data_IF_866441219279
#
_entry.id   IF_866441219279
#
_cell.length_a   1.000
_cell.length_b   1.000
_cell.length_c   1.000
_cell.angle_alpha   90.00
_cell.angle_beta   90.00
_cell.angle_gamma   90.00
#
_symmetry.space_group_name_H-M   'P 1'
#
loop_
_entity.id
_entity.type
_entity.pdbx_description
1 polymer ?
#
# COMPACT_ATOMS: atom_id res chain seq x y z
N UNK A 1 -3.21 -23.81 16.39
CA UNK A 1 -3.57 -23.77 17.83
C UNK A 1 -3.60 -22.17 18.49
N UNK A 2 -4.28 -22.29 19.83
CA UNK A 2 -4.35 -21.04 20.32
C UNK A 2 -3.50 -20.98 21.19
N UNK A 3 -2.80 -19.78 21.78
CA UNK A 3 -2.33 -19.57 22.88
C UNK A 3 -3.04 -18.97 23.98
N UNK A 4 -2.52 -20.16 25.15
CA UNK A 4 -2.86 -19.80 26.91
C UNK A 4 -1.77 -18.53 27.13
N UNK A 5 -3.41 -17.21 27.36
CA UNK A 5 -2.95 -16.25 28.12
C UNK A 5 -2.79 -16.31 29.92
N UNK A 6 -1.75 -16.31 30.19
CA UNK A 6 -1.73 -16.31 31.85
C UNK A 6 -1.27 -15.24 32.42
N UNK A 7 -1.38 -13.84 32.60
CA UNK A 7 -0.38 -12.76 33.57
C UNK A 7 -1.20 -12.54 34.32
N UNK A 8 -0.17 -12.36 35.68
CA UNK A 8 -0.79 -11.58 36.59
C UNK A 8 -0.33 -10.17 37.22
N UNK A 9 -1.08 -9.80 37.85
CA UNK A 9 -0.55 -8.16 38.27
C UNK A 9 -0.92 -7.92 40.05
N UNK A 10 -0.12 -6.97 40.59
CA UNK A 10 -0.32 -6.89 42.06
C UNK A 10 -1.02 -5.89 42.05
N UNK A 11 -2.09 -5.98 43.05
CA UNK A 11 -2.51 -4.91 43.82
C UNK A 11 -2.21 -5.11 45.21
N UNK A 12 -1.75 -3.65 45.54
CA UNK A 12 -2.29 -3.01 47.18
C UNK A 12 -3.35 -3.02 47.48
N UNK A 13 -3.68 -2.28 48.74
CA UNK A 13 -4.86 -2.17 49.44
C UNK A 13 -5.53 -0.91 48.76
N UNK A 14 -4.99 -0.20 48.19
CA UNK A 14 -5.98 1.21 47.51
C UNK A 14 -5.84 1.22 46.10
N UNK A 15 -5.97 -0.49 45.70
CA UNK A 15 -6.07 -0.65 44.58
C UNK A 15 -7.77 -1.75 44.55
N UNK A 16 -7.69 -2.32 45.36
CA UNK A 16 -8.89 -2.81 45.49
C UNK A 16 -10.33 -2.65 45.09
N UNK A 17 -10.23 -1.31 45.83
CA UNK A 17 -12.01 -0.47 45.66
C UNK A 17 -12.14 -0.68 43.98
N UNK A 18 -10.91 -0.07 43.09
CA UNK A 18 -10.91 0.20 41.66
C UNK A 18 -11.18 -1.46 41.36
N UNK A 19 -10.76 -2.32 41.33
CA UNK A 19 -10.79 -3.38 40.64
C UNK A 19 -12.08 -4.30 40.53
N UNK A 20 -12.46 -4.00 42.32
CA UNK A 20 -14.49 -4.43 42.87
C UNK A 20 -15.07 -4.14 41.64
N UNK A 21 -14.83 -2.69 41.67
CA UNK A 21 -15.93 -1.76 41.13
C UNK A 21 -16.11 -2.10 39.11
N UNK A 22 -14.49 -2.42 38.75
CA UNK A 22 -14.44 -3.41 37.44
C UNK A 22 -15.30 -4.52 37.28
N UNK A 23 -14.96 -5.29 38.37
CA UNK A 23 -15.11 -6.55 37.84
C UNK A 23 -16.04 -7.08 38.10
N UNK A 24 -17.33 -6.82 39.46
CA UNK A 24 -18.39 -6.26 39.64
C UNK A 24 -19.29 -5.33 38.95
N UNK A 25 -18.66 -5.05 38.01
CA UNK A 25 -19.53 -3.54 36.79
C UNK A 25 -20.59 -2.93 37.59
N UNK A 26 -19.84 -2.58 38.77
CA UNK A 26 -21.16 -1.77 40.00
C UNK A 26 -21.30 -0.25 39.04
N UNK A 27 -20.42 0.41 38.46
CA UNK A 27 -20.84 1.43 37.38
C UNK A 27 -21.72 1.44 36.05
N UNK A 28 -22.47 1.86 35.69
CA UNK A 28 -23.24 2.29 33.92
C UNK A 28 -22.07 2.71 33.74
N UNK A 29 -21.17 3.44 33.46
CA UNK A 29 -20.38 4.54 32.56
C UNK A 29 -18.77 3.45 32.63
N UNK A 30 -18.24 2.86 31.82
CA UNK A 30 -16.69 2.67 31.90
C UNK A 30 -16.11 3.28 31.08
N UNK A 31 -14.95 3.69 31.47
CA UNK A 31 -13.48 4.35 30.50
C UNK A 31 -13.62 2.90 29.26
N UNK A 32 -13.38 1.78 29.13
CA UNK A 32 -13.66 1.01 28.61
C UNK A 32 -14.69 0.97 27.50
N UNK A 33 -14.73 1.42 26.12
CA UNK A 33 -15.79 1.53 25.53
C UNK A 33 -15.69 0.08 24.62
N UNK A 34 -15.41 -0.94 24.90
CA UNK A 34 -15.53 -2.29 24.53
C UNK A 34 -16.59 -2.98 25.26
N UNK A 35 -17.20 -2.64 26.84
CA UNK A 35 -18.05 -3.41 27.47
C UNK A 35 -19.27 -3.29 26.70
N UNK A 36 -19.75 -3.86 26.77
CA UNK A 36 -20.93 -4.46 26.10
C UNK A 36 -21.96 -4.15 27.60
N UNK A 37 -22.31 -3.10 28.39
CA UNK A 37 -23.73 -3.76 28.96
C UNK A 37 -24.81 -4.73 29.33
N UNK A 38 -25.22 -4.66 27.84
CA UNK A 38 -26.44 -5.53 27.57
C UNK A 38 -25.66 -7.41 27.79
N UNK A 39 -24.31 -7.09 27.44
CA UNK A 39 -24.01 -8.68 27.81
C UNK A 39 -23.53 -9.14 29.83
N UNK A 40 -23.33 -7.51 30.12
CA UNK A 40 -22.87 -7.88 31.95
C UNK A 40 -23.39 -9.13 32.37
N UNK A 41 -24.81 -9.07 32.16
CA UNK A 41 -26.08 -9.81 32.78
C UNK A 41 -25.31 -11.94 32.75
N UNK A 42 -24.36 -11.88 31.75
CA UNK A 42 -24.04 -13.15 31.56
C UNK A 42 -22.35 -13.25 32.41
N UNK A 43 -21.62 -12.22 32.50
CA UNK A 43 -20.74 -12.31 33.22
C UNK A 43 -20.61 -13.27 35.13
N UNK A 44 -20.09 -13.64 35.44
CA UNK A 44 -20.96 -14.95 36.31
C UNK A 44 -18.83 -15.01 37.27
N UNK A 45 -19.56 -15.14 38.94
CA UNK A 45 -18.04 -15.86 40.14
C UNK A 45 -18.14 -16.86 40.02
N UNK A 46 -17.23 -17.75 40.02
CA UNK A 46 -16.28 -18.80 40.35
C UNK A 46 -16.22 -19.18 41.91
N UNK A 47 -16.62 -18.19 42.58
CA UNK A 47 -16.19 -18.45 44.05
C UNK A 47 -17.25 -18.42 44.00
N UNK A 48 -17.59 -18.74 45.79
CA UNK A 48 -18.58 -18.58 46.80
C UNK A 48 -18.55 -17.41 47.41
N UNK A 49 -17.71 -16.26 46.94
CA UNK A 49 -17.56 -14.75 48.09
C UNK A 49 -18.90 -14.46 47.73
N UNK A 50 -18.93 -13.81 49.01
CA UNK A 50 -20.50 -12.42 49.12
C UNK A 50 -20.11 -11.47 47.86
N UNK A 51 -21.13 -11.34 47.12
CA UNK A 51 -20.57 -10.39 46.13
C UNK A 51 -21.05 -8.79 46.82
N UNK A 52 -22.13 -8.97 48.45
CA UNK A 52 -22.24 -7.68 48.76
C UNK A 52 -20.88 -6.40 49.67
N UNK A 53 -19.83 -7.62 49.65
CA UNK A 53 -18.82 -7.25 50.42
C UNK A 53 -17.38 -6.90 49.02
N UNK A 54 -16.70 -5.75 49.27
CA UNK A 54 -15.62 -5.55 48.75
C UNK A 54 -14.79 -6.26 48.82
N UNK A 55 -13.75 -6.32 47.69
CA UNK A 55 -12.67 -7.23 47.71
C UNK A 55 -11.22 -6.55 48.73
N UNK A 56 -11.60 -5.64 49.28
CA UNK A 56 -10.57 -4.97 50.17
C UNK A 56 -11.12 -5.68 51.20
N UNK A 57 -12.33 -5.56 51.89
CA UNK A 57 -12.45 -5.89 53.28
C UNK A 57 -12.66 -7.51 53.15
N UNK A 58 -13.15 -8.78 52.22
CA UNK A 58 -12.98 -9.41 52.04
C UNK A 58 -11.34 -10.22 52.57
N UNK A 59 -10.43 -9.57 51.46
CA UNK A 59 -9.19 -9.64 51.61
C UNK A 59 -8.41 -9.85 52.87
N UNK A 60 -8.61 -8.44 53.41
CA UNK A 60 -8.15 -8.27 54.72
C UNK A 60 -8.52 -9.05 55.95
N UNK A 61 -9.77 -9.02 55.81
CA UNK A 61 -10.72 -10.25 56.68
C UNK A 61 -9.97 -11.62 56.71
N UNK A 62 -9.65 -12.12 55.43
CA UNK A 62 -8.57 -13.53 55.07
C UNK A 62 -7.16 -13.64 55.62
N UNK A 63 -7.08 -12.11 55.50
CA UNK A 63 -4.93 -12.17 55.98
C UNK A 63 -5.14 -12.38 57.34
N UNK A 64 -6.03 -11.23 58.30
CA UNK A 64 -6.42 -10.90 59.66
C UNK A 64 -6.24 -12.32 60.73
N UNK A 65 -7.18 -13.24 59.90
CA UNK A 65 -7.30 -14.79 60.47
C UNK A 65 -6.49 -15.13 60.16
N UNK A 66 -5.72 -15.37 58.98
CA UNK A 66 -4.71 -16.80 58.80
C UNK A 66 -3.20 -16.32 58.98
N UNK A 67 -2.93 -15.09 59.55
CA UNK A 67 -1.53 -14.49 59.86
C UNK A 67 -1.34 -14.57 60.93
N UNK A 68 -0.18 -15.09 61.12
CA UNK A 68 0.08 -15.21 62.89
C UNK A 68 1.20 -14.25 63.44
N UNK A 69 1.54 -13.21 62.36
CA UNK A 69 1.88 -12.10 63.20
C UNK A 69 1.12 -10.93 63.17
N UNK A 70 1.51 -10.87 64.80
CA UNK A 70 0.65 -9.27 65.28
C UNK A 70 1.20 -7.80 64.90
N UNK A 71 2.37 -7.75 63.89
CA UNK A 71 2.57 -6.46 63.32
C UNK A 71 1.45 -6.39 62.43
N UNK A 72 0.92 -4.59 62.46
CA UNK A 72 0.26 -4.48 61.00
C UNK A 72 0.94 -4.80 59.95
N UNK A 73 -0.28 -5.02 59.10
CA UNK A 73 0.06 -5.32 57.31
C UNK A 73 0.66 -3.59 57.18
N UNK A 74 2.16 -3.94 56.29
CA UNK A 74 2.56 -2.73 55.68
C UNK A 74 1.60 -2.49 54.27
N UNK A 75 1.81 -0.99 54.25
CA UNK A 75 1.26 -0.24 53.56
C UNK A 75 0.82 -0.27 52.33
N UNK A 76 2.40 -1.21 51.89
CA UNK A 76 2.46 -1.07 50.63
C UNK A 76 2.74 -2.41 50.30
N UNK A 77 2.68 -3.46 51.43
CA UNK A 77 2.02 -5.09 50.71
C UNK A 77 1.04 -5.07 49.71
N UNK A 78 1.57 -6.23 48.67
CA UNK A 78 0.23 -6.64 47.95
C UNK A 78 -0.58 -7.47 48.27
N UNK A 79 -1.73 -7.31 48.34
CA UNK A 79 -3.09 -7.80 49.00
C UNK A 79 -3.25 -8.88 48.31
N UNK A 80 -3.35 -8.83 46.66
CA UNK A 80 -3.67 -9.72 45.56
C UNK A 80 -3.25 -9.85 44.74
N UNK A 81 -2.71 -10.44 44.01
CA UNK A 81 -2.16 -10.80 42.77
C UNK A 81 -3.15 -11.49 42.02
N UNK A 82 -4.06 -10.42 40.73
CA UNK A 82 -4.87 -10.81 40.21
C UNK A 82 -4.27 -11.25 38.54
N UNK A 83 -4.76 -12.31 38.21
CA UNK A 83 -4.70 -13.53 37.23
C UNK A 83 -5.38 -12.94 35.95
N UNK A 84 -5.19 -12.47 34.94
CA UNK A 84 -5.65 -12.15 34.14
C UNK A 84 -6.03 -13.89 32.98
N UNK A 85 -6.90 -14.73 32.97
CA UNK A 85 -7.02 -15.84 32.02
C UNK A 85 -7.98 -15.80 30.83
N UNK A 86 -6.73 -16.11 29.87
CA UNK A 86 -7.44 -15.65 28.12
C UNK A 86 -7.05 -16.57 27.71
N UNK A 87 -7.74 -16.58 26.20
CA UNK A 87 -6.67 -16.88 24.75
C UNK A 87 -7.40 -15.91 24.00
N UNK A 88 -7.15 -15.96 22.75
CA UNK A 88 -7.55 -15.53 21.67
C UNK A 88 -9.26 -15.57 21.33
N UNK A 89 -9.89 -14.80 20.37
CA UNK A 89 -10.92 -15.07 20.16
C UNK A 89 -10.85 -16.31 19.39
N UNK A 90 -10.65 -16.86 18.52
CA UNK A 90 -10.96 -18.01 17.91
C UNK A 90 -10.88 -19.12 18.46
N UNK A 91 -10.10 -19.52 19.83
CA UNK A 91 -9.89 -20.48 20.97
C UNK A 91 -11.99 -20.57 21.72
N UNK A 92 -11.89 -19.07 21.77
CA UNK A 92 -13.48 -19.35 22.57
C UNK A 92 -14.51 -19.24 21.64
N UNK A 93 -14.87 -18.56 20.14
CA UNK A 93 -15.69 -18.98 18.80
C UNK A 93 -15.63 -20.79 19.11
N UNK A 94 -14.58 -21.44 19.08
CA UNK A 94 -14.89 -23.13 19.44
C UNK A 94 -15.32 -23.94 20.53
N UNK A 95 -15.40 -22.87 21.54
CA UNK A 95 -16.60 -23.31 22.70
C UNK A 95 -17.62 -22.96 22.63
N UNK A 96 -18.54 -23.63 23.36
CA UNK A 96 -19.83 -23.46 23.67
C UNK A 96 -19.99 -22.85 25.08
N UNK A 97 -20.86 -22.29 25.51
CA UNK A 97 -21.00 -21.39 27.11
C UNK A 97 -20.54 -22.49 27.90
N UNK A 98 -21.23 -23.69 28.24
CA UNK A 98 -20.20 -24.49 28.96
C UNK A 98 -18.93 -25.05 29.02
N UNK A 99 -18.55 -25.47 27.75
CA UNK A 99 -17.37 -25.40 27.89
C UNK A 99 -16.66 -24.63 28.26
N UNK A 100 -16.87 -23.18 28.10
CA UNK A 100 -15.86 -21.88 28.53
C UNK A 100 -15.96 -21.73 29.41
N UNK A 101 -16.83 -21.92 30.41
CA UNK A 101 -17.12 -22.23 31.96
C UNK A 101 -16.26 -23.30 32.77
N UNK A 102 -16.55 -23.99 32.02
CA UNK A 102 -15.45 -25.71 32.52
C UNK A 102 -13.69 -25.16 32.50
N UNK A 103 -13.81 -24.66 30.94
CA UNK A 103 -12.25 -23.72 31.01
C UNK A 103 -11.82 -22.88 31.83
N UNK A 104 -12.66 -22.24 32.43
CA UNK A 104 -12.19 -20.80 34.49
C UNK A 104 -12.08 -22.14 35.29
N UNK A 105 -13.51 -22.86 34.97
CA UNK A 105 -13.13 -23.48 36.49
C UNK A 105 -11.90 -24.30 36.44
N UNK A 106 -11.46 -24.80 35.30
CA UNK A 106 -9.94 -26.26 35.02
C UNK A 106 -8.91 -25.09 35.40
N UNK A 107 -9.05 -23.75 35.13
CA UNK A 107 -8.05 -22.87 35.34
C UNK A 107 -7.88 -22.19 36.72
N UNK A 108 -9.14 -21.95 37.14
CA UNK A 108 -9.23 -21.76 38.86
C UNK A 108 -8.52 -23.13 39.87
N UNK A 109 -8.94 -23.66 39.41
CA UNK A 109 -8.58 -25.18 39.81
C UNK A 109 -7.10 -25.48 39.93
N UNK A 110 -6.29 -25.65 38.98
CA UNK A 110 -5.06 -25.12 38.84
C UNK A 110 -4.18 -23.84 40.21
N UNK A 111 -4.80 -23.22 39.92
CA UNK A 111 -4.56 -22.41 40.93
C UNK A 111 -4.55 -22.51 42.32
N UNK A 112 -5.60 -22.83 42.58
CA UNK A 112 -6.32 -23.27 44.14
C UNK A 112 -5.24 -25.01 44.26
N UNK A 113 -5.22 -25.75 43.80
CA UNK A 113 -4.60 -26.96 44.31
C UNK A 113 -2.89 -26.58 44.00
N UNK A 114 -2.32 -25.62 44.14
CA UNK A 114 -0.99 -25.03 43.81
C UNK A 114 -0.69 -24.20 44.75
N UNK A 115 -2.00 -23.17 45.22
CA UNK A 115 -1.68 -22.09 46.12
C UNK A 115 -2.36 -22.33 46.96
N UNK A 116 -3.71 -23.02 47.32
CA UNK A 116 -4.60 -22.82 48.36
C UNK A 116 -5.89 -22.76 47.88
N UNK A 117 -7.31 -23.51 48.23
CA UNK A 117 -8.65 -22.65 47.56
C UNK A 117 -9.01 -21.80 48.23
N UNK A 118 -8.24 -21.64 49.54
CA UNK A 118 -8.92 -20.32 50.69
C UNK A 118 -7.93 -19.14 49.88
N UNK A 119 -6.79 -19.55 49.27
CA UNK A 119 -6.63 -18.14 48.82
C UNK A 119 -7.23 -17.75 47.60
N UNK A 120 -7.87 -18.26 46.89
CA UNK A 120 -8.70 -17.75 45.64
C UNK A 120 -9.85 -16.83 46.53
N UNK A 121 -9.40 -15.47 46.35
CA UNK A 121 -10.78 -14.25 47.14
C UNK A 121 -11.77 -14.07 45.54
N UNK A 122 -11.47 -14.11 44.41
CA UNK A 122 -12.40 -14.22 43.51
C UNK A 122 -12.23 -14.66 42.06
N UNK A 123 -12.78 -15.07 41.21
CA UNK A 123 -12.52 -15.71 39.82
C UNK A 123 -13.97 -15.52 39.01
N UNK A 124 -13.61 -13.93 38.88
CA UNK A 124 -15.08 -13.72 38.00
C UNK A 124 -14.69 -13.29 36.11
N UNK A 125 -15.61 -14.32 35.75
CA UNK A 125 -15.47 -14.27 34.13
C UNK A 125 -16.20 -12.80 33.32
N UNK A 126 -15.58 -12.07 32.80
CA UNK A 126 -16.27 -11.13 31.95
C UNK A 126 -15.97 -11.76 30.44
N UNK A 127 -17.33 -12.06 29.58
CA UNK A 127 -18.15 -12.15 28.66
C UNK A 127 -18.88 -11.60 27.94
N UNK A 128 -18.83 -9.80 28.46
CA UNK A 128 -19.25 -8.61 28.07
C UNK A 128 -18.17 -7.61 27.29
N UNK A 129 -17.18 -8.10 27.06
CA UNK A 129 -16.04 -7.42 26.08
C UNK A 129 -15.71 -8.42 24.71
N UNK A 130 -14.28 -7.91 24.74
CA UNK A 130 -14.14 -8.57 23.20
C UNK A 130 -14.39 -9.81 23.25
N UNK A 131 -13.19 -10.43 24.34
CA UNK A 131 -12.52 -11.88 24.48
C UNK A 131 -12.78 -12.25 25.64
N UNK A 132 -13.81 -13.65 25.95
CA UNK A 132 -13.74 -14.22 26.97
C UNK A 132 -12.94 -14.41 28.15
N UNK A 133 -12.74 -13.76 29.18
CA UNK A 133 -11.99 -14.26 30.19
C UNK A 133 -12.26 -13.86 31.98
N UNK A 134 -11.28 -14.28 32.28
CA UNK A 134 -10.88 -14.62 34.50
C UNK A 134 -9.97 -13.56 34.99
N UNK A 135 -10.94 -12.93 35.76
CA UNK A 135 -10.09 -12.44 36.66
C UNK A 135 -10.20 -13.01 37.75
N UNK A 136 -9.16 -13.29 37.91
CA UNK A 136 -8.55 -14.23 39.44
C UNK A 136 -7.23 -13.98 40.51
N UNK A 137 -8.39 -13.81 41.33
CA UNK A 137 -7.83 -12.38 42.49
C UNK A 137 -6.81 -13.82 43.80
N UNK A 138 -5.59 -13.79 43.54
CA UNK A 138 -5.23 -14.79 44.61
C UNK A 138 -4.50 -14.11 45.80
N UNK A 139 -5.32 -14.41 47.08
CA UNK A 139 -4.43 -13.90 48.12
C UNK A 139 -3.18 -14.50 48.48
N UNK A 140 -1.59 -13.95 48.63
CA UNK A 140 -0.86 -14.31 48.37
C UNK A 140 -0.07 -14.75 50.47
N UNK A 141 -1.32 -15.88 50.48
CA UNK A 141 -0.77 -16.71 52.27
C UNK A 141 -0.19 -17.59 52.10
N UNK A 142 1.30 -17.86 52.54
CA UNK A 142 1.15 -18.98 52.98
C UNK A 142 2.11 -19.26 54.20
N UNK A 143 1.77 -20.55 54.96
CA UNK A 143 2.21 -20.27 56.21
C UNK A 143 2.41 -19.54 56.77
N UNK A 144 1.02 -18.97 57.17
CA UNK A 144 0.60 -17.76 57.99
C UNK A 144 1.38 -16.27 57.74
N UNK A 145 2.07 -16.21 56.21
CA UNK A 145 2.56 -14.93 56.44
C UNK A 145 2.00 -14.34 54.65
N UNK A 146 1.64 -13.13 54.62
CA UNK A 146 1.74 -12.75 53.40
C UNK A 146 2.58 -12.50 52.66
N UNK A 147 3.08 -12.84 51.77
CA UNK A 147 4.04 -12.87 50.85
C UNK A 147 3.93 -12.91 49.32
N UNK A 148 3.73 -11.88 48.32
CA UNK A 148 3.53 -12.54 46.87
C UNK A 148 5.00 -12.71 46.56
N UNK A 149 6.06 -12.17 47.28
CA UNK A 149 7.40 -12.50 46.67
C UNK A 149 7.99 -13.96 46.85
N UNK A 150 7.27 -14.35 48.24
CA UNK A 150 7.27 -16.12 48.28
C UNK A 150 6.83 -16.71 47.14
N UNK A 151 5.37 -16.42 46.74
CA UNK A 151 4.49 -17.56 46.02
C UNK A 151 4.98 -17.01 44.43
N UNK A 152 5.25 -15.49 43.94
CA UNK A 152 5.52 -15.33 42.84
C UNK A 152 6.51 -14.70 42.46
N UNK A 153 7.24 -14.26 43.30
CA UNK A 153 8.63 -13.58 43.33
C UNK A 153 9.78 -13.86 42.62
N UNK A 154 10.04 -14.95 42.36
CA UNK A 154 10.74 -15.79 41.51
C UNK A 154 10.43 -15.94 39.66
N UNK A 155 11.28 -15.73 39.27
CA UNK A 155 10.96 -15.45 37.91
C UNK A 155 10.90 -17.21 37.21
N UNK A 156 11.39 -17.67 37.74
CA UNK A 156 11.34 -19.29 37.71
C UNK A 156 9.79 -19.48 37.34
N UNK A 157 9.39 -19.65 39.29
CA UNK A 157 7.82 -20.03 39.49
C UNK A 157 7.53 -19.19 37.99
N UNK A 158 7.31 -18.13 37.84
CA UNK A 158 6.18 -17.28 36.77
C UNK A 158 6.65 -18.29 35.64
N UNK A 159 7.84 -18.90 35.09
CA UNK A 159 7.70 -19.94 34.05
C UNK A 159 7.20 -21.07 34.26
N UNK A 160 7.07 -21.17 35.24
CA UNK A 160 6.82 -23.21 35.24
C UNK A 160 5.20 -22.93 35.52
N UNK A 161 4.52 -21.12 35.62
CA UNK A 161 3.36 -21.81 35.63
C UNK A 161 2.81 -21.47 33.78
N UNK A 162 3.40 -20.79 33.46
CA UNK A 162 3.56 -20.89 31.80
C UNK A 162 3.60 -21.90 30.86
N UNK A 163 4.26 -22.91 31.44
CA UNK A 163 5.03 -24.37 31.11
C UNK A 163 3.51 -25.28 31.83
N UNK A 164 3.08 -25.06 32.88
CA UNK A 164 2.37 -26.12 33.37
C UNK A 164 0.99 -25.36 33.05
N UNK A 165 0.00 -24.61 33.22
CA UNK A 165 -1.07 -24.46 33.23
C UNK A 165 -1.54 -24.88 31.59
N UNK A 166 -0.77 -24.42 30.51
CA UNK A 166 -1.66 -25.33 29.00
C UNK A 166 -1.24 -27.18 28.92
N UNK A 167 -0.59 -27.48 30.04
CA UNK A 167 -0.15 -28.59 30.37
C UNK A 167 -1.63 -29.39 30.85
N UNK A 168 -1.79 -28.45 31.70
CA UNK A 168 -3.14 -28.86 32.45
C UNK A 168 -4.29 -28.88 32.16
N UNK A 169 -4.54 -27.72 31.03
CA UNK A 169 -5.59 -27.58 30.56
C UNK A 169 -6.01 -28.73 29.10
N UNK A 170 -4.92 -29.20 28.61
CA UNK A 170 -5.08 -29.78 27.78
C UNK A 170 -5.26 -31.34 28.28
N UNK A 171 -4.86 -31.45 29.40
CA UNK A 171 -5.74 -33.06 29.89
C UNK A 171 -6.80 -33.05 29.87
N UNK A 172 -7.54 -31.91 30.24
CA UNK A 172 -9.19 -31.71 30.55
C UNK A 172 -9.43 -31.42 29.12
N UNK A 173 -9.12 -31.51 28.08
CA UNK A 173 -9.07 -31.82 26.51
C UNK A 173 -9.36 -30.25 26.21
N UNK A 174 -8.60 -29.68 26.33
CA UNK A 174 -8.33 -28.26 25.51
C UNK A 174 -7.10 -28.13 24.65
N UNK A 175 -7.04 -27.45 23.39
CA UNK A 175 -5.64 -27.67 22.73
C UNK A 175 -5.12 -26.69 22.42
N UNK A 176 -4.60 -25.76 23.53
CA UNK A 176 -3.67 -24.98 23.79
C UNK A 176 -2.12 -25.04 23.65
N UNK A 177 -1.42 -24.09 23.30
CA UNK A 177 -0.18 -23.79 23.57
C UNK A 177 0.83 -22.81 24.10
N UNK A 178 1.49 -23.15 25.12
CA UNK A 178 2.54 -22.07 25.91
C UNK A 178 2.84 -20.85 24.75
N UNK A 179 3.10 -19.94 25.69
CA UNK A 179 3.50 -18.60 25.18
C UNK A 179 5.02 -19.22 25.04
N UNK A 180 5.64 -18.43 23.79
CA UNK A 180 7.05 -18.38 23.25
C UNK A 180 7.97 -18.21 24.31
N UNK A 181 8.63 -18.86 24.79
CA UNK A 181 9.57 -19.23 25.19
C UNK A 181 11.06 -18.28 25.63
N UNK A 182 10.80 -17.50 26.78
CA UNK A 182 12.10 -16.27 26.41
C UNK A 182 11.50 -15.05 25.40
N UNK A 183 10.48 -15.03 25.28
CA UNK A 183 9.35 -14.20 24.89
C UNK A 183 10.21 -12.55 24.95
N UNK A 184 10.99 -11.69 24.38
CA UNK A 184 11.00 -10.35 24.54
C UNK A 184 9.91 -9.39 24.60
N UNK A 185 8.70 -9.87 23.96
CA UNK A 185 7.57 -8.71 24.00
C UNK A 185 7.27 -8.14 25.45
N UNK A 186 7.12 -6.96 25.53
CA UNK A 186 6.66 -6.11 26.81
C UNK A 186 5.28 -6.18 26.91
N UNK A 187 4.93 -6.72 27.87
CA UNK A 187 3.34 -6.19 28.02
C UNK A 187 3.61 -4.66 27.82
N UNK A 188 2.03 -4.29 27.23
CA UNK A 188 1.56 -3.08 27.10
C UNK A 188 0.15 -2.92 27.74
N UNK A 189 -0.36 -2.26 28.03
CA UNK A 189 -1.48 -1.22 28.60
C UNK A 189 -2.29 -2.07 27.84
N UNK A 190 -3.82 -2.28 27.96
CA UNK A 190 -5.18 -2.53 27.08
C UNK A 190 -5.02 -1.52 26.22
N UNK A 191 -5.16 0.12 27.02
CA UNK A 191 -5.46 1.00 26.15
C UNK A 191 -4.64 1.67 25.09
N UNK A 192 -2.83 1.04 25.38
CA UNK A 192 -1.76 1.20 24.43
C UNK A 192 -1.97 -0.27 23.35
N UNK A 193 -2.39 -1.03 23.94
CA UNK A 193 -2.54 -1.97 23.23
C UNK A 193 -3.46 -2.10 21.75
N UNK A 194 -4.99 -1.58 21.89
CA UNK A 194 -5.78 -1.22 21.61
C UNK A 194 -5.19 -0.42 20.27
N UNK A 195 -4.81 1.01 20.86
CA UNK A 195 -4.05 1.77 19.56
C UNK A 195 -3.37 1.30 18.22
N UNK A 196 -2.13 0.75 19.06
CA UNK A 196 -1.67 -0.25 18.35
C UNK A 196 -2.15 -1.05 17.39
N UNK A 197 -3.47 -1.83 17.68
CA UNK A 197 -4.14 -2.96 17.21
C UNK A 197 -4.68 -2.17 15.51
N UNK A 198 -5.28 -0.85 16.04
CA UNK A 198 -5.66 0.44 15.21
C UNK A 198 -4.79 0.46 14.63
N UNK A 199 -3.72 1.15 14.55
CA UNK A 199 -2.75 1.37 13.54
C UNK A 199 -1.99 0.18 12.92
N UNK A 200 -1.52 -0.85 13.17
CA UNK A 200 -1.69 -1.79 12.42
C UNK A 200 -3.35 -2.22 11.22
N UNK A 201 -4.27 -2.11 11.73
CA UNK A 201 -5.14 -2.74 10.82
C UNK A 201 -5.70 -1.64 10.03
N UNK A 202 -5.07 -0.73 9.82
CA UNK A 202 -4.86 1.12 9.20
C UNK A 202 -3.47 0.85 8.38
N UNK A 203 -2.46 -0.12 8.97
CA UNK A 203 -1.74 -0.27 7.61
C UNK A 203 -2.22 -1.21 7.09
N UNK A 204 -2.46 -2.31 7.43
CA UNK A 204 -2.99 -3.60 6.64
C UNK A 204 -4.17 -3.27 5.50
N UNK A 205 -4.82 -2.33 5.63
CA UNK A 205 -5.71 -2.08 4.75
C UNK A 205 -5.09 -0.59 3.78
N UNK A 206 -4.21 -0.04 4.26
CA UNK A 206 -3.36 0.74 3.07
C UNK A 206 -2.39 -0.19 2.25
N UNK A 207 -1.45 -0.72 2.72
CA UNK A 207 -1.27 -2.10 1.84
C UNK A 207 -2.21 -2.76 1.37
N UNK A 208 -3.09 -3.08 1.13
CA UNK A 208 -4.33 -3.95 0.41
C UNK A 208 -4.83 -3.12 -0.58
N UNK A 209 -4.89 -1.48 -0.48
CA UNK A 209 -5.26 -0.91 -1.23
C UNK A 209 -3.80 -0.77 -2.36
N UNK A 210 -2.79 -0.42 -1.70
CA UNK A 210 -1.63 -0.36 -2.44
C UNK A 210 -1.40 -1.27 -3.60
N UNK A 211 -1.24 -2.86 -2.65
CA UNK A 211 -1.70 -3.91 -3.97
C UNK A 211 -2.72 -4.15 -4.95
N UNK A 212 -3.60 -3.61 -4.57
CA UNK A 212 -4.69 -3.31 -5.83
C UNK A 212 -4.50 -2.31 -6.86
N UNK A 213 -3.31 -0.77 -6.11
CA UNK A 213 -3.29 -0.46 -7.51
C UNK A 213 -2.15 -0.72 -7.94
N UNK A 214 -0.82 -2.00 -7.52
CA UNK A 214 0.19 -2.44 -7.69
C UNK A 214 -0.79 -3.40 -9.01
N UNK A 215 -1.22 -4.22 -8.93
CA UNK A 215 -2.38 -5.00 -10.16
C UNK A 215 -2.76 -4.22 -11.08
N UNK A 216 -3.34 -3.65 -10.54
CA UNK A 216 -3.85 -2.35 -11.76
C UNK A 216 -2.83 -1.86 -12.60
N UNK A 217 -1.63 -1.74 -11.98
CA UNK A 217 -0.33 -0.81 -12.78
C UNK A 217 0.58 -2.29 -13.28
N UNK A 218 0.66 -3.13 -13.45
CA UNK A 218 0.66 -4.85 -13.96
C UNK A 218 -0.05 -4.58 -14.80
N UNK A 219 -1.21 -4.49 -14.90
CA UNK A 219 -2.07 -5.11 -15.99
C UNK A 219 -1.99 -3.92 -17.03
N UNK A 220 -1.76 -2.05 -16.75
CA UNK A 220 -1.54 -1.61 -17.76
C UNK A 220 -0.01 -1.42 -18.40
N UNK A 221 0.95 -1.88 -17.49
CA UNK A 221 2.47 -2.56 -17.80
C UNK A 221 1.87 -3.17 -19.04
N UNK A 222 1.40 -4.35 -18.53
CA UNK A 222 1.29 -5.63 -20.16
C UNK A 222 0.18 -5.35 -21.24
N UNK A 223 -0.54 -4.47 -20.94
CA UNK A 223 -1.29 -3.80 -22.12
C UNK A 223 0.14 -2.76 -22.99
N UNK A 224 0.15 -1.73 -22.45
CA UNK A 224 1.68 -0.96 -23.02
C UNK A 224 2.54 -1.79 -23.74
N UNK A 225 2.77 -2.72 -22.92
CA UNK A 225 3.78 -4.21 -24.18
C UNK A 225 3.80 -4.75 -24.63
N UNK A 226 2.17 -5.12 -24.96
CA UNK A 226 1.57 -5.60 -25.99
C UNK A 226 1.79 -4.58 -27.32
N UNK A 227 1.16 -3.38 -26.39
CA UNK A 227 0.91 -2.45 -27.83
C UNK A 227 2.73 -2.27 -28.67
N UNK A 228 3.40 -2.08 -27.58
CA UNK A 228 5.11 -1.60 -28.40
C UNK A 228 5.52 -3.28 -28.89
N UNK A 229 4.94 -4.02 -28.60
CA UNK A 229 5.60 -5.08 -29.75
C UNK A 229 4.78 -5.67 -30.96
N UNK A 230 3.54 -4.74 -31.12
CA UNK A 230 2.79 -4.87 -32.46
C UNK A 230 3.51 -3.99 -33.00
N UNK A 231 3.93 -2.66 -32.41
CA UNK A 231 4.12 -1.44 -33.07
C UNK A 231 5.68 -1.49 -33.83
N UNK A 232 6.18 -2.62 -32.85
CA UNK A 232 8.16 -3.28 -33.37
C UNK A 232 7.65 -4.08 -34.85
N UNK A 233 6.56 -5.12 -34.78
CA UNK A 233 6.08 -5.92 -35.97
C UNK A 233 5.81 -4.82 -37.21
N UNK A 234 4.98 -3.51 -36.45
CA UNK A 234 4.45 -2.70 -37.84
C UNK A 234 6.04 -2.33 -38.66
N UNK A 235 6.69 -1.63 -37.73
CA UNK A 235 7.83 -0.57 -37.85
C UNK A 235 8.96 -1.97 -38.67
N UNK A 236 8.83 -2.97 -38.39
CA UNK A 236 9.62 -3.92 -39.27
C UNK A 236 9.29 -4.14 -40.64
N UNK A 237 8.00 -4.60 -40.97
CA UNK A 237 7.28 -4.54 -42.00
C UNK A 237 7.07 -2.99 -42.97
N UNK A 238 7.45 -1.57 -42.34
CA UNK A 238 7.57 -0.65 -42.74
C UNK A 238 8.83 -0.73 -43.69
N UNK A 239 9.82 -1.01 -42.79
CA UNK A 239 11.39 -0.71 -43.30
C UNK A 239 11.83 -1.54 -44.47
N UNK A 240 10.74 -2.81 -44.06
CA UNK A 240 11.19 -3.77 -45.54
C UNK A 240 10.86 -3.13 -46.56
N UNK A 241 9.55 -2.64 -46.37
CA UNK A 241 8.71 -2.09 -47.64
C UNK A 241 9.95 -0.90 -48.06
N UNK A 242 10.00 -0.13 -47.21
CA UNK A 242 10.63 1.31 -47.85
C UNK A 242 12.35 0.59 -48.45
N UNK A 243 12.71 -0.54 -47.79
CA UNK A 243 14.49 -0.45 -48.40
C UNK A 243 13.73 -1.22 -50.15
N UNK A 244 12.21 -1.64 -50.31
CA UNK A 244 11.82 -2.68 -51.22
C UNK A 244 11.78 -1.30 -52.33
N UNK A 245 11.45 -0.13 -51.62
CA UNK A 245 10.70 1.02 -52.40
C UNK A 245 11.93 1.66 -53.40
N UNK A 246 13.09 1.86 -52.23
CA UNK A 246 14.15 2.47 -52.52
C UNK A 246 15.16 1.73 -54.01
N UNK A 247 15.13 0.46 -54.01
CA UNK A 247 15.65 -0.53 -54.77
C UNK A 247 14.87 -0.31 -56.51
N UNK A 248 13.62 0.06 -55.99
CA UNK A 248 12.80 0.20 -57.19
C UNK A 248 12.95 1.96 -57.81
N UNK A 249 13.25 2.98 -56.88
CA UNK A 249 13.57 4.04 -57.38
C UNK A 249 15.10 4.13 -58.00
N UNK A 250 15.94 3.45 -57.19
CA UNK A 250 17.39 3.47 -57.91
C UNK A 250 17.41 2.84 -59.52
N UNK A 251 16.43 2.24 -59.72
CA UNK A 251 16.28 1.24 -60.91
C UNK A 251 15.31 2.64 -61.97
N UNK A 252 14.57 3.47 -61.55
CA UNK A 252 13.97 4.12 -62.32
C UNK A 252 14.58 5.49 -62.54
N UNK A 253 15.66 5.60 -61.49
CA UNK A 253 16.67 6.77 -61.83
C UNK A 253 17.67 6.67 -63.12
N UNK A 254 18.04 5.16 -63.33
CA UNK A 254 18.88 4.90 -63.94
C UNK A 254 18.33 4.79 -65.43
N UNK A 255 17.09 4.43 -65.74
CA UNK A 255 15.91 4.51 -67.21
C UNK A 255 15.65 6.31 -67.10
N UNK A 256 15.52 6.73 -66.43
CA UNK A 256 15.44 8.41 -66.77
C UNK A 256 16.57 9.19 -67.45
N UNK A 257 17.70 8.49 -66.99
CA UNK A 257 19.29 8.99 -67.33
C UNK A 257 19.10 8.53 -68.97
N UNK A 258 19.41 7.40 -68.65
CA UNK A 258 19.10 6.99 -70.83
C UNK A 258 17.94 7.04 -70.98
N UNK A 259 17.20 7.71 -70.58
CA UNK A 259 16.01 8.79 -71.44
C UNK A 259 16.51 10.08 -71.84
N UNK A 260 17.31 10.92 -70.93
CA UNK A 260 17.61 11.92 -70.67
C UNK A 260 19.00 12.28 -71.43
N UNK A 261 19.81 11.10 -71.83
CA UNK A 261 20.42 10.74 -73.04
C UNK A 261 20.05 11.11 -74.57
N UNK A 262 18.91 10.38 -74.54
CA UNK A 262 18.24 10.13 -75.56
C UNK A 262 17.29 11.73 -76.78
N UNK A 263 17.34 12.83 -75.18
CA UNK A 263 16.68 13.79 -75.55
C UNK A 263 17.22 14.78 -75.82
N UNK A 264 18.76 14.61 -75.61
CA UNK A 264 19.51 15.71 -76.26
C UNK A 264 20.15 15.56 -77.81
N UNK A 265 20.01 14.22 -78.27
CA UNK A 265 19.69 14.05 -79.53
C UNK A 265 18.10 14.80 -80.44
N UNK A 266 17.15 15.11 -79.69
CA UNK A 266 15.71 15.84 -79.98
C UNK A 266 16.46 16.82 -80.00
N UNK A 267 17.33 18.08 -79.48
CA UNK A 267 16.82 19.08 -79.17
C UNK A 267 17.71 19.95 -80.57
N UNK A 268 17.96 19.06 -81.66
CA UNK A 268 18.27 19.76 -82.67
C UNK A 268 17.90 19.81 -83.61
N UNK A 269 15.84 19.50 -83.16
CA UNK A 269 14.56 19.53 -84.17
C UNK A 269 14.06 20.63 -83.81
N UNK A 270 14.26 21.89 -83.06
CA UNK A 270 13.46 23.02 -82.69
C UNK A 270 13.79 24.48 -83.50
N UNK A 271 13.91 24.11 -84.50
CA UNK A 271 14.23 24.93 -85.11
C UNK A 271 12.28 25.52 -86.66
N UNK A 272 11.34 25.14 -85.82
CA UNK A 272 10.18 24.94 -86.66
C UNK A 272 9.10 25.91 -85.67
N UNK A 273 9.04 27.49 -86.02
CA UNK A 273 8.25 28.40 -84.79
C UNK A 273 6.59 28.27 -85.40
N UNK A 274 5.81 28.28 -84.33
CA UNK A 274 4.74 28.41 -83.71
C UNK A 274 4.07 29.76 -84.18
N UNK A 275 4.79 31.21 -84.27
CA UNK A 275 3.53 31.91 -84.36
C UNK A 275 3.05 32.30 -85.86
N UNK A 276 3.59 31.26 -86.95
CA UNK A 276 3.05 31.65 -88.09
C UNK A 276 1.96 30.99 -88.48
N UNK A 277 1.00 30.24 -87.70
CA UNK A 277 -0.16 29.82 -87.76
C UNK A 277 -1.30 30.84 -87.32
N UNK A 278 -1.52 31.64 -86.06
CA UNK A 278 -2.18 32.77 -86.31
C UNK A 278 -2.76 33.90 -87.34
N UNK A 279 -2.56 33.71 -88.87
CA UNK A 279 -2.41 34.85 -89.38
C UNK A 279 -3.46 33.81 -90.58
N UNK A 280 -3.78 32.57 -90.66
CA UNK A 280 -4.16 32.60 -92.32
C UNK A 280 -5.42 32.35 -91.65
N UNK A 281 -6.56 32.56 -92.16
CA UNK A 281 -8.04 31.95 -92.31
C UNK A 281 -8.07 30.65 -92.66
N UNK A 282 -8.09 29.65 -91.57
CA UNK A 282 -7.90 28.26 -91.30
C UNK A 282 -9.00 27.34 -91.86
N UNK A 283 -10.00 27.80 -92.33
CA UNK A 283 -11.31 27.29 -92.93
C UNK A 283 -11.84 28.16 -94.01
N UNK A 284 -12.08 27.21 -95.21
CA UNK A 284 -13.04 27.97 -96.23
C UNK A 284 -14.15 27.23 -96.50
N UNK A 285 -15.62 28.62 -96.53
CA UNK A 285 -16.94 27.43 -97.18
C UNK A 285 -16.79 27.10 -98.57
N UNK A 286 -17.45 26.31 -98.52
CA UNK A 286 -17.19 26.13 -100.17
C UNK A 286 -19.09 26.46 -100.86
N UNK A 287 -19.61 26.80 -102.00
CA UNK A 287 -20.61 27.10 -101.96
C UNK A 287 -21.74 26.08 -102.38
N UNK A 288 -21.41 25.12 -101.95
CA UNK A 288 -22.39 23.66 -101.70
C UNK A 288 -22.51 23.65 -99.78
N UNK A 289 -22.20 24.83 -99.27
CA UNK A 289 -21.82 25.26 -97.48
C UNK A 289 -21.19 24.18 -97.24
N UNK A 290 -20.49 23.35 -97.24
CA UNK A 290 -19.29 22.52 -96.81
C UNK A 290 -18.60 23.21 -96.41
N UNK A 291 -17.81 23.24 -95.24
CA UNK A 291 -16.30 23.62 -94.70
C UNK A 291 -14.93 22.71 -95.23
N UNK A 292 -14.05 23.55 -95.82
CA UNK A 292 -13.29 23.04 -96.76
C UNK A 292 -11.55 23.48 -96.08
N UNK A 293 -10.73 22.59 -94.83
CA UNK A 293 -9.39 23.02 -94.37
C UNK A 293 -8.79 22.42 -95.34
N UNK A 294 -7.55 23.05 -95.58
CA UNK A 294 -6.45 22.13 -96.49
C UNK A 294 -5.91 21.17 -95.31
N UNK A 295 -5.16 20.29 -96.30
CA UNK A 295 -5.09 19.21 -95.30
C UNK A 295 -3.76 19.26 -94.59
N UNK A 296 -3.26 20.52 -94.69
CA UNK A 296 -1.93 20.35 -93.88
C UNK A 296 -2.28 21.34 -92.57
N UNK A 297 -3.54 22.15 -92.16
CA UNK A 297 -3.59 22.93 -91.58
C UNK A 297 -4.26 22.04 -90.71
N UNK A 298 -5.61 20.92 -91.12
CA UNK A 298 -5.70 19.93 -90.31
C UNK A 298 -4.77 19.12 -89.59
N UNK A 299 -4.16 18.68 -90.18
CA UNK A 299 -3.00 17.74 -89.72
C UNK A 299 -1.97 18.46 -88.93
N UNK A 300 -2.00 19.93 -88.60
CA UNK A 300 -1.54 20.56 -87.54
C UNK A 300 -1.92 20.99 -86.34
N UNK A 301 -3.51 21.14 -87.04
CA UNK A 301 -4.63 21.05 -85.67
C UNK A 301 -4.91 20.01 -84.70
N UNK A 302 -4.48 18.57 -85.85
CA UNK A 302 -5.04 17.87 -84.89
C UNK A 302 -3.91 17.03 -84.07
N UNK A 303 -2.46 17.23 -84.88
CA UNK A 303 -1.46 17.03 -83.93
C UNK A 303 -1.54 17.86 -82.86
N UNK A 304 -2.09 18.76 -81.95
CA UNK A 304 -2.02 20.04 -81.22
C UNK A 304 -2.84 19.97 -80.68
N UNK A 305 -4.02 19.20 -80.74
CA UNK A 305 -5.08 19.17 -80.20
C UNK A 305 -4.73 17.90 -79.12
N UNK A 306 -4.17 16.85 -80.06
CA UNK A 306 -3.62 15.10 -79.72
C UNK A 306 -2.96 15.80 -78.52
N UNK A 307 -1.54 16.58 -78.71
CA UNK A 307 -0.55 17.04 -78.15
C UNK A 307 -1.25 17.50 -76.83
N UNK A 308 -2.38 18.33 -77.00
CA UNK A 308 -2.97 18.74 -75.39
C UNK A 308 -3.67 17.91 -74.78
N UNK A 309 -4.80 17.08 -75.27
CA UNK A 309 -5.20 15.89 -74.65
C UNK A 309 -4.04 15.07 -73.98
N UNK A 310 -2.84 14.74 -74.66
CA UNK A 310 -1.85 14.22 -73.46
C UNK A 310 -1.56 14.89 -72.43
N UNK A 311 -0.90 16.00 -72.58
CA UNK A 311 -0.57 17.30 -71.70
C UNK A 311 -1.72 17.18 -70.52
N UNK A 312 -2.82 17.46 -70.97
CA UNK A 312 -4.04 17.41 -70.02
C UNK A 312 -3.99 16.21 -69.29
N UNK A 313 -3.78 14.99 -69.65
CA UNK A 313 -4.02 13.67 -68.98
C UNK A 313 -2.86 13.68 -68.40
N UNK A 314 -1.58 14.05 -67.94
CA UNK A 314 -0.11 13.92 -67.25
C UNK A 314 -0.75 14.87 -66.68
N UNK A 315 -1.60 16.05 -66.40
CA UNK A 315 -1.40 16.80 -65.44
C UNK A 315 -2.88 16.47 -64.69
N UNK A 316 -3.58 15.95 -65.24
CA UNK A 316 -4.86 15.10 -64.40
C UNK A 316 -4.24 14.35 -63.63
N UNK A 317 -2.91 13.06 -63.80
CA UNK A 317 -2.21 12.02 -63.30
C UNK A 317 -1.55 12.93 -61.92
N UNK A 318 -0.60 14.27 -62.38
CA UNK A 318 0.27 14.83 -61.69
C UNK A 318 -0.78 15.39 -60.31
N UNK A 319 -2.04 15.74 -60.60
CA UNK A 319 -3.07 16.51 -59.82
C UNK A 319 -3.15 15.30 -58.93
N UNK A 320 -3.27 14.48 -59.41
CA UNK A 320 -4.07 13.09 -58.29
C UNK A 320 -3.03 12.55 -57.54
N UNK A 321 -1.77 12.77 -58.17
CA UNK A 321 -0.87 12.05 -57.26
C UNK A 321 -0.08 13.82 -56.01
N UNK A 322 -0.63 14.48 -56.18
CA UNK A 322 -0.41 15.78 -55.51
C UNK A 322 -1.36 15.94 -54.52
N UNK A 323 -2.73 15.33 -54.56
CA UNK A 323 -3.79 15.28 -53.86
C UNK A 323 -3.69 14.27 -52.51
N UNK A 324 -2.86 13.04 -53.42
CA UNK A 324 -2.53 11.73 -52.70
C UNK A 324 -1.62 12.30 -51.18
N UNK A 325 -0.80 12.70 -51.55
CA UNK A 325 0.58 13.39 -51.23
C UNK A 325 -0.22 14.79 -50.04
N UNK A 326 -1.16 15.66 -50.55
CA UNK A 326 -1.31 16.47 -49.42
C UNK A 326 -2.73 16.03 -48.14
N UNK A 327 -3.15 14.15 -48.90
CA UNK A 327 -3.74 13.82 -47.69
C UNK A 327 -2.90 13.09 -46.70
N UNK A 328 -1.77 13.12 -47.34
CA UNK A 328 -0.64 12.54 -46.24
C UNK A 328 -0.10 13.13 -45.45
N UNK A 329 0.10 14.31 -45.55
CA UNK A 329 0.45 15.04 -45.15
C UNK A 329 -0.76 15.95 -43.78
N UNK A 330 -1.84 15.92 -44.35
CA UNK A 330 -2.74 16.28 -43.34
C UNK A 330 -2.97 15.05 -41.84
N UNK A 331 -3.15 14.53 -42.48
CA UNK A 331 -2.60 12.67 -41.76
C UNK A 331 -1.69 13.02 -40.54
N UNK A 332 -0.11 12.95 -40.92
CA UNK A 332 0.89 13.52 -40.08
C UNK A 332 0.39 14.80 -39.38
N UNK A 333 0.18 15.78 -40.17
CA UNK A 333 -0.42 16.95 -39.02
C UNK A 333 -0.94 16.83 -38.30
N UNK A 334 -2.60 16.06 -38.14
CA UNK A 334 -3.24 15.21 -37.19
C UNK A 334 -2.56 14.58 -36.40
N UNK A 335 -1.48 13.23 -36.86
CA UNK A 335 -0.61 12.77 -35.58
C UNK A 335 0.76 13.75 -34.41
N UNK A 336 0.87 15.03 -35.33
CA UNK A 336 1.86 15.62 -35.06
C UNK A 336 0.93 16.39 -33.69
N UNK A 337 -0.32 16.89 -33.62
CA UNK A 337 -1.18 17.64 -32.84
C UNK A 337 -1.47 16.84 -31.71
N UNK A 338 -1.75 15.18 -32.17
CA UNK A 338 -2.16 14.40 -30.67
C UNK A 338 -0.84 14.06 -30.19
N UNK A 339 0.42 13.92 -30.57
CA UNK A 339 1.77 14.15 -29.74
C UNK A 339 1.82 15.21 -28.87
N UNK A 340 2.02 16.33 -29.44
CA UNK A 340 1.61 17.68 -28.94
C UNK A 340 0.80 17.61 -27.49
N UNK A 341 -0.31 17.34 -27.85
CA UNK A 341 -1.54 17.07 -26.54
C UNK A 341 -0.73 16.48 -25.14
N UNK A 342 -0.29 15.02 -25.90
CA UNK A 342 0.44 14.29 -24.83
C UNK A 342 1.62 15.08 -24.32
N UNK A 343 2.32 15.66 -25.05
CA UNK A 343 3.53 16.03 -24.40
C UNK A 343 3.15 17.82 -23.85
N UNK A 344 2.10 18.08 -23.46
CA UNK A 344 0.97 19.42 -22.66
C UNK A 344 1.10 18.42 -21.68
N UNK A 345 0.28 17.45 -21.67
CA UNK A 345 0.11 16.74 -20.10
C UNK A 345 1.44 16.35 -19.51
N UNK A 346 2.15 15.62 -19.85
CA UNK A 346 3.52 14.71 -19.42
C UNK A 346 3.77 16.44 -18.97
N UNK A 347 3.81 17.61 -19.33
CA UNK A 347 4.79 18.45 -19.03
C UNK A 347 3.80 19.12 -17.83
N UNK A 348 2.43 18.78 -17.45
CA UNK A 348 1.46 19.16 -16.28
C UNK A 348 2.16 18.24 -15.20
N UNK A 349 2.18 17.19 -15.66
CA UNK A 349 2.10 16.27 -14.75
C UNK A 349 3.42 16.12 -13.55
N UNK A 350 4.81 16.59 -15.12
CA UNK A 350 6.18 17.02 -14.34
C UNK A 350 6.10 18.23 -13.45
N UNK A 351 5.24 19.47 -13.53
CA UNK A 351 4.95 20.18 -12.98
C UNK A 351 4.24 19.87 -11.50
N UNK A 352 3.60 19.13 -11.45
CA UNK A 352 3.01 18.61 -10.05
C UNK A 352 3.71 17.43 -9.38
N UNK A 353 4.28 16.49 -10.30
CA UNK A 353 5.50 16.25 -9.30
C UNK A 353 6.74 17.12 -8.61
N UNK A 354 7.20 17.93 -9.41
CA UNK A 354 8.26 18.72 -9.05
C UNK A 354 7.70 19.95 -7.63
N UNK A 355 6.39 19.96 -7.81
CA UNK A 355 5.45 20.40 -6.51
C UNK A 355 5.94 19.41 -5.20
N UNK A 356 5.40 18.57 -5.70
CA UNK A 356 5.41 17.38 -4.49
C UNK A 356 6.94 17.16 -3.50
N UNK A 357 7.76 17.20 -4.88
CA UNK A 357 9.27 16.91 -4.56
C UNK A 357 9.78 18.04 -3.31
N UNK A 358 9.36 19.23 -3.75
CA UNK A 358 9.45 20.72 -3.01
C UNK A 358 8.42 20.37 -1.82
N UNK A 359 7.67 19.65 -2.05
CA UNK A 359 6.59 19.78 -0.31
C UNK A 359 7.75 18.61 0.23
N UNK A 360 7.89 17.54 -0.04
CA UNK A 360 9.02 16.52 0.76
C UNK A 360 10.40 17.25 1.09
N UNK A 361 10.84 18.14 0.37
CA UNK A 361 11.74 18.62 1.07
C UNK A 361 12.08 19.39 2.03
N UNK A 362 10.74 21.05 1.84
CA UNK A 362 10.38 20.88 3.46
C UNK A 362 10.12 20.24 4.51
N UNK A 363 9.23 19.00 4.18
CA UNK A 363 9.03 18.10 5.15
C UNK A 363 10.34 17.46 6.09
N UNK A 364 11.66 17.20 4.74
CA UNK A 364 12.40 16.76 5.20
C UNK A 364 13.40 17.66 6.45
N UNK A 365 13.03 18.71 5.80
CA UNK A 365 13.95 20.31 6.38
C UNK A 365 13.36 20.77 7.94
N UNK A 366 12.10 20.20 7.94
CA UNK A 366 10.98 20.13 9.59
C UNK A 366 11.94 19.32 10.27
N UNK A 367 11.74 17.83 9.96
CA UNK A 367 12.06 16.47 10.48
C UNK A 367 13.68 16.99 10.87
N UNK A 368 14.33 17.54 10.18
CA UNK A 368 16.22 17.83 10.33
C UNK A 368 16.08 18.87 11.53
N UNK A 369 15.13 19.78 11.40
CA UNK A 369 15.16 21.01 12.91
C UNK A 369 14.46 20.18 14.07
N UNK A 370 13.80 19.25 13.81
CA UNK A 370 13.17 18.34 15.37
C UNK A 370 14.14 17.58 16.22
N UNK A 371 14.49 16.71 15.11
CA UNK A 371 15.72 15.95 15.61
C UNK A 371 16.87 16.57 16.10
N UNK A 372 17.18 17.71 15.49
CA UNK A 372 18.17 18.50 15.97
C UNK A 372 17.83 19.08 17.52
N UNK A 373 16.44 19.71 17.62
CA UNK A 373 15.89 20.15 19.08
C UNK A 373 15.95 18.89 20.44
N UNK A 374 15.51 17.78 19.45
CA UNK A 374 15.30 16.79 20.84
C UNK A 374 16.82 16.59 20.75
N UNK A 375 17.98 16.25 20.47
CA UNK A 375 19.47 15.71 20.36
C UNK A 375 20.01 16.54 21.21
N UNK A 376 19.75 18.42 21.50
CA UNK A 376 19.76 19.74 22.51
C UNK A 376 19.02 18.59 24.19
N UNK A 377 17.82 18.71 24.07
CA UNK A 377 16.64 18.43 25.21
C UNK A 377 17.48 17.11 25.39
N UNK A 378 17.23 15.92 24.44
CA UNK A 378 17.80 15.07 24.95
C UNK A 378 19.34 14.71 26.10
N UNK A 379 20.22 15.61 25.14
CA UNK A 379 21.27 15.60 26.08
C UNK A 379 21.39 16.21 27.83
N UNK A 380 20.11 17.22 27.62
CA UNK A 380 20.25 18.17 29.15
C UNK A 380 19.08 16.89 30.30
N UNK A 381 18.43 16.13 30.01
CA UNK A 381 17.42 15.83 30.72
C UNK A 381 17.64 13.93 30.52
N UNK A 382 18.42 13.56 29.79
CA UNK A 382 18.79 12.11 30.15
C UNK A 382 20.21 11.55 30.35
N UNK A 383 19.71 10.17 31.36
CA UNK A 383 21.31 9.59 31.32
C UNK A 383 22.91 9.40 30.35
N UNK A 384 23.42 9.65 30.34
CA UNK A 384 24.39 9.58 29.31
C UNK A 384 25.27 8.60 28.59
N UNK A 385 24.62 7.27 29.54
CA UNK A 385 24.93 5.87 28.94
C UNK A 385 23.50 5.96 27.78
N UNK A 386 22.39 6.12 28.30
CA UNK A 386 20.69 6.07 27.27
C UNK A 386 21.04 6.88 26.65
N UNK A 387 21.80 8.42 26.35
CA UNK A 387 21.79 9.37 25.79
C UNK A 387 22.41 8.97 24.27
N UNK A 388 24.05 8.15 24.86
CA UNK A 388 24.94 7.46 24.15
C UNK A 388 24.21 6.51 23.21
N UNK A 389 23.57 5.15 23.60
CA UNK A 389 23.20 4.29 23.03
C UNK A 389 21.68 4.64 22.09
N UNK A 390 20.60 5.74 22.35
CA UNK A 390 20.22 6.13 21.59
C UNK A 390 20.21 7.18 20.59
N UNK A 391 21.27 8.25 20.34
CA UNK A 391 22.18 8.42 19.60
C UNK A 391 22.89 7.44 18.42
N UNK A 392 23.06 6.25 18.93
CA UNK A 392 23.83 5.73 17.90
C UNK A 392 22.84 4.86 17.59
N UNK A 393 21.26 4.70 17.66
CA UNK A 393 20.32 4.03 17.00
C UNK A 393 19.39 5.18 16.34
N UNK A 394 19.45 6.17 16.41
CA UNK A 394 19.01 7.53 15.43
C UNK A 394 20.26 7.56 14.46
N UNK A 395 21.40 7.73 15.07
CA UNK A 395 22.68 7.31 13.94
C UNK A 395 22.40 6.56 12.87
N UNK A 396 22.17 5.43 13.17
CA UNK A 396 22.15 4.28 12.55
C UNK A 396 21.14 3.92 11.66
N UNK A 397 19.76 4.43 11.95
CA UNK A 397 19.00 4.76 10.89
C UNK A 397 18.94 5.74 9.43
N UNK A 398 20.06 6.30 9.74
CA UNK A 398 20.36 7.37 8.95
C UNK A 398 19.70 8.23 7.92
N UNK A 399 19.04 8.49 8.61
CA UNK A 399 17.75 9.31 8.21
C UNK A 399 17.95 10.06 6.87
N UNK A 400 18.77 11.16 7.13
CA UNK A 400 18.99 12.36 7.44
C UNK A 400 20.21 12.03 5.55
N UNK A 401 20.92 10.51 5.80
CA UNK A 401 21.75 10.63 4.42
C UNK A 401 21.31 9.65 3.53
N UNK A 402 19.94 8.85 3.88
CA UNK A 402 19.22 7.91 2.76
C UNK A 402 18.14 9.58 2.54
N UNK A 403 17.69 9.72 3.00
CA UNK A 403 16.87 10.95 2.25
C UNK A 403 17.04 12.14 1.65
N UNK A 404 18.64 12.71 1.97
CA UNK A 404 19.59 13.41 1.20
C UNK A 404 19.49 12.67 -0.20
N UNK A 405 20.28 11.38 -0.05
CA UNK A 405 20.75 10.81 -1.43
C UNK A 405 19.42 10.78 -2.32
N UNK A 406 18.33 10.23 -1.62
CA UNK A 406 17.07 9.78 -2.69
C UNK A 406 16.61 11.06 -3.22
N UNK A 407 16.45 12.10 -2.20
CA UNK A 407 15.98 13.55 -3.01
C UNK A 407 17.54 14.30 -3.82
N UNK A 408 18.32 13.79 -3.62
CA UNK A 408 19.26 14.41 -4.67
C UNK A 408 19.45 13.17 -6.02
N UNK A 409 19.21 12.57 -5.95
CA UNK A 409 18.96 10.76 -7.15
C UNK A 409 17.90 11.51 -7.66
N UNK A 410 16.44 11.88 -7.39
CA UNK A 410 16.01 12.06 -7.93
C UNK A 410 15.63 13.44 -8.56
N UNK A 411 16.38 14.43 -7.85
CA UNK A 411 16.82 15.61 -8.37
C UNK A 411 17.64 15.96 -9.52
N UNK A 412 18.66 15.00 -9.41
CA UNK A 412 19.58 14.95 -10.58
C UNK A 412 18.83 13.94 -12.16
N UNK A 413 17.79 13.27 -11.46
CA UNK A 413 16.85 12.62 -12.61
C UNK A 413 16.10 13.47 -13.53
N UNK A 414 14.95 14.54 -12.60
CA UNK A 414 14.44 15.75 -12.73
C UNK A 414 15.14 16.74 -13.18
N UNK A 415 16.33 17.23 -13.39
CA UNK A 415 17.19 17.95 -13.93
C UNK A 415 18.23 17.44 -15.14
N UNK A 416 18.23 16.31 -15.50
CA UNK A 416 18.75 15.52 -16.34
C UNK A 416 17.72 15.50 -17.67
N UNK A 417 16.76 15.23 -17.52
CA UNK A 417 15.23 14.85 -17.96
C UNK A 417 14.28 16.03 -18.46
N UNK A 418 14.81 17.96 -17.94
CA UNK A 418 14.23 19.34 -18.01
C UNK A 418 15.32 19.51 -19.28
#
# INVERSE_FOLDING_TARGET
MSYIVARMEKYKSSQLSGIYNHNERVFKNHSNKDIDPSRSHLNYELTNRDRTQTYHKQIKEHINENRISSRGIRKDAVLCNEWVITSDKTFFESLDQEQTKKFFESAKNYFAEKYGEANIAYASVHLDESTPHMHLGIVPMKDGKLSSKALFGSREKLREIQDELPKYLNKQGYHLQRGEVDSKKKHLKTEEFKEKQKILKMADKAIDKKNSEIDNAKSQLNNLQNDIDNKKQVLSELENKEWETVGTIEKYEKEIKELSDLKIDLTELDNFNIDNLQKNNLIKRTFDGKLKMDKETFEKLYHTAKKNISDNTKLKQELNKLQSENNQLSRNLLSYRKTSDENLILKQENRQLKDKVKTLDSQVTLLNKKVAIWREKAKEFMPKPVFQNTLSLVNSLSPIGLAKTVVRQVKNLVDKNS
#
